data_IF_090760041029
#
_entry.id   IF_090760041029
#
_cell.length_a   1.000
_cell.length_b   1.000
_cell.length_c   1.000
_cell.angle_alpha   90.00
_cell.angle_beta   90.00
_cell.angle_gamma   90.00
#
_symmetry.space_group_name_H-M   'P 1'
#
loop_
_entity.id
_entity.type
_entity.pdbx_description
1 polymer ?
#
# COMPACT_ATOMS: atom_id res chain seq x y z
N UNK A 1 8.28 -15.29 16.41
CA UNK A 1 9.29 -15.77 15.17
C UNK A 1 9.82 -14.44 14.80
N UNK A 2 11.64 -14.61 14.07
CA UNK A 2 12.70 -13.49 14.17
C UNK A 2 11.63 -12.01 13.75
N UNK A 3 10.73 -12.28 12.47
CA UNK A 3 9.80 -10.87 11.89
C UNK A 3 8.33 -10.56 12.47
N UNK A 4 8.60 -11.09 13.50
CA UNK A 4 6.77 -11.36 13.74
C UNK A 4 6.24 -9.67 13.98
N UNK A 5 7.17 -8.55 14.58
CA UNK A 5 6.67 -7.69 14.60
C UNK A 5 6.51 -6.87 13.29
N UNK A 6 7.26 -6.91 12.81
CA UNK A 6 7.44 -6.41 11.50
C UNK A 6 5.80 -7.19 10.32
N UNK A 7 5.72 -8.37 10.61
CA UNK A 7 4.80 -8.62 9.98
C UNK A 7 3.92 -8.48 10.26
N UNK A 8 3.29 -8.24 11.31
CA UNK A 8 1.89 -7.56 11.98
C UNK A 8 1.91 -6.28 11.96
N UNK A 9 2.67 -5.34 12.12
CA UNK A 9 3.04 -3.97 11.71
C UNK A 9 2.56 -3.58 9.55
N UNK A 10 3.10 -4.24 9.19
CA UNK A 10 3.01 -4.62 7.45
C UNK A 10 1.65 -4.90 7.28
N UNK A 11 1.67 -5.92 8.00
CA UNK A 11 -0.41 -6.39 7.58
C UNK A 11 -1.00 -5.05 8.01
N UNK A 12 -1.36 -4.63 8.92
CA UNK A 12 -2.14 -3.75 9.48
C UNK A 12 -2.11 -2.44 8.50
N UNK A 13 -0.65 -1.77 8.83
CA UNK A 13 -0.83 -0.97 7.82
C UNK A 13 -1.40 -0.86 6.36
N UNK A 14 -1.00 -2.41 5.95
CA UNK A 14 -1.54 -2.49 4.39
C UNK A 14 -2.88 -3.21 4.40
N UNK A 15 -3.53 -3.64 5.66
CA UNK A 15 -4.63 -3.66 5.27
C UNK A 15 -5.67 -2.71 5.77
N UNK A 16 -5.15 -1.05 6.24
CA UNK A 16 -5.46 -0.23 6.45
C UNK A 16 -5.70 0.75 5.33
N UNK A 17 -4.56 0.82 4.74
CA UNK A 17 -4.28 1.09 2.83
C UNK A 17 -5.27 0.79 2.24
N UNK A 18 -5.66 -0.81 2.08
CA UNK A 18 -6.32 -1.58 1.75
C UNK A 18 -7.63 -0.52 1.48
N UNK A 19 -8.55 -0.46 2.39
CA UNK A 19 -9.96 0.28 2.97
C UNK A 19 -9.95 1.97 2.64
N UNK A 20 -8.37 2.47 2.89
CA UNK A 20 -8.91 3.70 1.84
C UNK A 20 -8.67 3.59 0.70
N UNK A 21 -7.58 2.63 -0.12
CA UNK A 21 -7.88 2.53 -1.57
C UNK A 21 -9.23 2.35 -2.19
N UNK A 22 -10.08 1.07 -1.48
CA UNK A 22 -11.27 0.68 -2.04
C UNK A 22 -12.10 2.09 -1.71
N UNK A 23 -12.56 2.74 -0.85
CA UNK A 23 -12.92 3.88 -0.36
C UNK A 23 -13.16 5.12 -1.65
N UNK A 24 -11.76 4.88 -1.85
CA UNK A 24 -11.19 6.33 -2.83
C UNK A 24 -11.90 5.81 -4.28
N UNK A 25 -11.84 4.50 -4.85
CA UNK A 25 -12.34 3.51 -5.96
C UNK A 25 -13.99 4.20 -5.77
N UNK A 26 -14.55 3.69 -5.07
CA UNK A 26 -15.93 3.95 -4.78
C UNK A 26 -16.47 4.95 -4.62
N UNK A 27 -15.88 6.09 -4.74
CA UNK A 27 -15.88 7.58 -4.61
C UNK A 27 -15.86 8.21 -6.40
N UNK A 28 -14.47 7.52 -7.10
CA UNK A 28 -14.57 7.46 -8.42
C UNK A 28 -15.88 6.49 -9.67
N UNK A 29 -16.28 6.04 -9.10
CA UNK A 29 -17.38 4.98 -9.60
C UNK A 29 -18.63 6.08 -9.37
N UNK A 30 -18.45 6.98 -8.45
CA UNK A 30 -20.11 7.39 -7.88
C UNK A 30 -19.59 8.86 -8.92
N UNK A 31 -18.72 9.72 -8.71
CA UNK A 31 -18.71 11.22 -9.27
C UNK A 31 -17.83 11.04 -10.61
N UNK A 32 -18.76 11.56 -11.29
CA UNK A 32 -17.84 11.54 -12.89
C UNK A 32 -16.54 12.60 -12.58
N UNK A 33 -16.33 12.60 -11.82
CA UNK A 33 -14.79 13.80 -11.27
C UNK A 33 -13.27 13.24 -11.74
N UNK A 34 -12.63 14.07 -12.94
CA UNK A 34 -11.49 13.04 -12.52
C UNK A 34 -10.64 13.79 -11.33
N UNK A 35 -10.28 12.26 -10.52
CA UNK A 35 -9.19 12.49 -9.30
C UNK A 35 -8.04 12.33 -9.67
N UNK A 36 -7.31 11.39 -11.01
CA UNK A 36 -6.36 11.10 -11.57
C UNK A 36 -5.69 12.69 -11.81
N UNK A 37 -4.20 12.39 -11.36
CA UNK A 37 -3.36 13.30 -11.85
C UNK A 37 -2.25 12.87 -12.59
N UNK A 38 -1.32 13.46 -13.39
CA UNK A 38 -0.77 13.31 -14.58
C UNK A 38 0.66 13.34 -13.81
N UNK A 39 1.85 12.22 -13.35
CA UNK A 39 2.82 12.75 -13.06
C UNK A 39 3.72 13.53 -14.18
N UNK A 40 5.12 14.29 -14.05
CA UNK A 40 6.11 14.47 -15.05
C UNK A 40 6.42 13.55 -16.68
N UNK A 41 6.10 12.27 -15.72
CA UNK A 41 6.34 11.04 -16.55
C UNK A 41 4.94 10.49 -17.46
N UNK A 42 4.07 11.15 -17.03
CA UNK A 42 2.73 10.73 -17.84
C UNK A 42 2.20 9.74 -17.34
N UNK A 43 2.62 9.22 -16.24
CA UNK A 43 2.03 8.26 -15.28
C UNK A 43 0.76 9.17 -14.30
N UNK A 44 -0.33 8.34 -14.31
CA UNK A 44 -1.76 8.11 -13.19
C UNK A 44 -1.26 8.28 -12.17
N UNK A 45 -1.48 9.09 -11.25
CA UNK A 45 -0.91 9.08 -9.64
C UNK A 45 -2.55 9.66 -9.54
N UNK A 46 -2.80 8.79 -7.97
CA UNK A 46 -4.27 8.93 -7.62
C UNK A 46 -4.05 9.79 -6.19
N UNK A 47 -5.03 9.87 -5.39
CA UNK A 47 -5.44 10.03 -4.02
C UNK A 47 -5.01 8.97 -3.00
N UNK A 48 -5.53 7.27 -3.92
CA UNK A 48 -5.08 6.21 -3.58
C UNK A 48 -4.15 5.84 -3.09
N UNK A 49 -2.54 6.60 -4.16
CA UNK A 49 -1.38 6.30 -3.77
C UNK A 49 -0.63 6.85 -2.78
N UNK A 50 -0.74 8.42 -3.01
CA UNK A 50 -0.82 9.19 -2.12
C UNK A 50 -1.00 8.80 -0.44
N UNK A 51 -2.17 8.62 -0.36
CA UNK A 51 -3.17 7.87 0.69
C UNK A 51 -2.98 6.35 1.34
N UNK A 52 -2.70 5.55 0.46
CA UNK A 52 -2.16 4.43 0.72
C UNK A 52 -0.43 4.41 1.59
N UNK A 53 0.14 5.20 1.16
CA UNK A 53 1.49 5.48 0.90
C UNK A 53 1.82 6.50 2.57
N UNK A 54 0.99 7.68 2.69
CA UNK A 54 0.92 7.99 4.13
C UNK A 54 1.13 7.23 4.88
N UNK A 55 -0.23 6.46 5.19
CA UNK A 55 -0.78 5.60 6.39
C UNK A 55 0.22 4.46 6.48
N UNK A 56 0.86 3.59 5.01
CA UNK A 56 2.16 2.98 5.42
C UNK A 56 3.24 3.30 6.00
N UNK A 57 3.81 4.58 5.65
CA UNK A 57 4.78 5.33 6.39
C UNK A 57 4.53 5.62 7.42
N UNK A 58 3.72 6.59 8.07
CA UNK A 58 3.13 6.97 9.25
C UNK A 58 3.60 5.71 10.37
N UNK A 59 2.70 4.33 10.16
CA UNK A 59 2.91 3.29 10.65
C UNK A 59 4.73 2.97 10.89
N UNK A 60 5.06 2.60 9.46
CA UNK A 60 6.34 1.94 9.69
C UNK A 60 7.69 3.15 10.52
N UNK A 61 7.19 4.64 10.46
CA UNK A 61 8.03 5.44 11.38
C UNK A 61 8.51 5.22 12.55
N UNK A 62 6.60 4.99 13.21
CA UNK A 62 6.57 4.74 14.48
C UNK A 62 6.39 3.47 15.38
N UNK A 63 6.57 2.97 14.30
CA UNK A 63 7.52 1.07 14.79
C UNK A 63 9.12 1.14 14.46
N UNK A 64 9.65 1.61 13.34
CA UNK A 64 10.86 1.13 12.53
C UNK A 64 11.44 2.51 12.25
N UNK A 65 11.53 3.31 13.70
CA UNK A 65 11.74 5.01 12.88
C UNK A 65 13.63 4.55 12.08
N UNK A 66 14.40 3.99 12.50
CA UNK A 66 15.86 3.67 11.46
C UNK A 66 15.73 2.85 10.09
N UNK A 67 14.44 2.67 10.13
CA UNK A 67 14.93 1.41 8.90
C UNK A 67 13.93 2.31 7.59
N UNK A 68 15.01 2.83 6.77
CA UNK A 68 14.57 3.56 5.47
C UNK A 68 13.12 2.59 4.79
N UNK A 69 12.57 3.77 4.27
CA UNK A 69 11.49 3.34 3.61
C UNK A 69 11.91 3.68 2.10
N UNK A 70 11.75 3.02 0.86
CA UNK A 70 11.75 3.07 -0.57
C UNK A 70 10.52 3.41 -1.18
N UNK A 71 10.06 4.06 -1.45
CA UNK A 71 8.32 4.19 -1.87
C UNK A 71 8.35 4.78 -3.59
N UNK A 72 7.44 4.35 -3.77
CA UNK A 72 7.09 5.29 -5.30
C UNK A 72 7.48 6.34 -5.38
N UNK A 73 6.31 6.95 -4.68
CA UNK A 73 5.38 8.41 -4.25
C UNK A 73 6.78 9.58 -3.37
N UNK A 74 6.70 11.09 -3.99
CA UNK A 74 7.20 11.86 -3.34
C UNK A 74 5.82 13.08 -2.96
N UNK A 75 5.83 13.54 -2.26
CA UNK A 75 5.24 14.65 -2.00
C UNK A 75 5.52 16.28 -2.08
N UNK A 76 6.42 16.44 -3.52
CA UNK A 76 6.90 17.86 -4.21
C UNK A 76 5.64 18.07 -4.85
N UNK A 77 4.95 17.00 -5.70
CA UNK A 77 3.47 17.66 -6.30
C UNK A 77 2.89 18.55 -5.39
N UNK A 78 2.62 17.81 -4.20
CA UNK A 78 1.46 18.06 -3.66
C UNK A 78 1.44 19.22 -3.24
N UNK A 79 3.07 20.05 -2.83
CA UNK A 79 3.25 21.26 -2.42
C UNK A 79 3.27 22.70 -3.15
N UNK A 80 2.42 22.21 -4.66
CA UNK A 80 2.50 23.07 -5.39
C UNK A 80 0.96 24.02 -5.06
N UNK A 81 0.90 25.32 -5.69
CA UNK A 81 0.01 26.48 -5.24
C UNK A 81 -1.34 25.59 -5.78
N UNK A 82 -1.24 25.00 -6.89
CA UNK A 82 -2.82 24.73 -7.35
C UNK A 82 -3.40 23.54 -6.50
N UNK A 83 -2.29 22.52 -6.00
CA UNK A 83 -2.90 21.41 -5.16
C UNK A 83 -3.13 21.17 -3.77
N UNK A 84 -3.62 21.96 -3.36
CA UNK A 84 -4.22 22.63 -1.86
C UNK A 84 -5.39 21.81 -1.76
N UNK A 85 -6.42 22.30 -3.03
CA UNK A 85 -7.57 21.12 -2.54
C UNK A 85 -7.71 19.55 -2.48
N UNK A 86 -6.15 19.19 -3.10
CA UNK A 86 -6.15 17.57 -3.58
C UNK A 86 -5.31 16.67 -2.11
N UNK A 87 -4.32 17.85 -2.13
CA UNK A 87 -3.93 17.63 -0.59
C UNK A 87 -4.72 17.61 0.47
N UNK A 88 -5.59 18.64 0.65
CA UNK A 88 -7.18 18.25 1.80
C UNK A 88 -7.90 17.02 1.45
N UNK A 89 -8.11 16.35 0.49
CA UNK A 89 -8.66 15.46 0.00
C UNK A 89 -7.99 14.29 0.45
N UNK A 90 -6.37 14.02 0.16
CA UNK A 90 -5.73 13.11 0.64
C UNK A 90 -6.12 12.48 2.29
N UNK A 91 -5.56 14.61 2.60
CA UNK A 91 -5.54 14.40 4.47
C UNK A 91 -6.90 13.62 4.84
N UNK A 92 -8.10 14.31 4.52
CA UNK A 92 -9.32 13.69 5.05
C UNK A 92 -9.60 12.14 4.68
N UNK A 93 -8.99 11.39 3.55
CA UNK A 93 -8.99 10.41 3.36
C UNK A 93 -8.14 9.29 4.38
N UNK A 94 -7.20 10.11 4.81
CA UNK A 94 -6.12 9.25 5.71
C UNK A 94 -6.50 9.24 6.93
N UNK A 95 -6.73 10.74 7.34
CA UNK A 95 -7.66 10.57 8.78
C UNK A 95 -9.07 9.78 9.23
N UNK A 96 -9.48 9.55 8.02
CA UNK A 96 -11.02 8.46 8.43
C UNK A 96 -10.42 7.28 8.27
N UNK A 97 -9.43 6.99 7.72
CA UNK A 97 -8.70 5.29 7.54
C UNK A 97 -7.99 5.39 8.88
N UNK A 98 -7.44 6.38 9.56
CA UNK A 98 -6.53 6.16 10.90
C UNK A 98 -7.37 6.18 12.04
N UNK A 99 -8.65 6.84 11.76
CA UNK A 99 -10.14 6.64 13.28
C UNK A 99 -10.27 5.29 12.76
N UNK A 100 -10.73 5.01 12.02
CA UNK A 100 -11.49 3.63 11.48
C UNK A 100 -10.39 2.53 11.99
N UNK A 101 -9.14 2.50 11.75
CA UNK A 101 -8.09 2.07 12.44
C UNK A 101 -7.72 1.68 13.41
N UNK A 102 -8.52 2.56 14.45
CA UNK A 102 -8.05 2.63 15.74
C UNK A 102 -6.47 2.90 16.00
N UNK A 103 -5.80 3.79 14.94
CA UNK A 103 -4.73 4.78 15.04
C UNK A 103 -4.62 5.82 15.72
N UNK A 104 -4.07 5.75 16.48
CA UNK A 104 -3.87 7.24 17.15
C UNK A 104 -3.58 8.31 16.24
N UNK A 105 -4.43 9.08 15.70
CA UNK A 105 -5.10 10.31 15.08
C UNK A 105 -4.72 11.62 15.68
N UNK A 106 -4.78 11.46 17.37
CA UNK A 106 -4.36 12.40 18.24
C UNK A 106 -4.11 14.10 17.01
N UNK A 107 -4.68 15.00 16.90
CA UNK A 107 -4.26 15.91 15.90
C UNK A 107 -3.65 16.23 14.87
N UNK A 108 -2.52 15.04 14.65
CA UNK A 108 -1.30 14.78 13.85
C UNK A 108 -1.68 15.30 12.14
N UNK A 109 -2.46 14.29 11.70
CA UNK A 109 -2.99 14.19 10.53
C UNK A 109 -3.11 15.58 9.65
N UNK A 110 -2.61 16.38 10.12
CA UNK A 110 -2.70 17.28 9.16
C UNK A 110 -1.92 17.24 8.18
N UNK A 111 -2.20 18.44 6.77
CA UNK A 111 -1.62 18.14 5.70
C UNK A 111 -0.27 17.78 5.82
N UNK A 112 0.75 19.13 6.97
CA UNK A 112 2.13 18.80 6.78
C UNK A 112 2.66 17.83 7.15
N UNK A 113 1.50 16.96 8.29
CA UNK A 113 2.55 15.66 8.59
C UNK A 113 1.69 14.54 7.07
N UNK A 114 0.97 14.65 6.73
CA UNK A 114 0.61 13.88 5.21
C UNK A 114 1.60 13.93 4.35
N UNK A 115 2.18 15.09 4.12
CA UNK A 115 3.20 15.49 2.97
C UNK A 115 4.71 14.90 3.79
N UNK A 116 4.51 15.01 5.10
CA UNK A 116 6.19 14.56 6.02
C UNK A 116 6.00 12.65 6.19
N UNK A 117 4.84 12.24 5.56
CA UNK A 117 4.76 10.53 5.55
C UNK A 117 4.67 9.84 4.63
N UNK A 118 4.47 10.93 3.48
CA UNK A 118 4.69 10.72 2.16
C UNK A 118 6.09 10.75 1.89
N UNK A 119 7.03 11.59 2.49
CA UNK A 119 8.58 12.11 1.93
C UNK A 119 9.23 10.85 3.05
N UNK A 120 8.68 10.15 3.58
CA UNK A 120 9.75 9.32 4.82
C UNK A 120 9.64 8.04 3.98
N UNK A 121 8.71 7.55 2.45
CA UNK A 121 9.29 7.16 1.60
C UNK A 121 10.52 7.20 0.64
N UNK A 122 10.88 8.64 1.04
CA UNK A 122 11.95 9.14 -0.15
C UNK A 122 13.51 8.59 0.70
N UNK A 123 13.55 7.35 1.16
CA UNK A 123 14.74 6.53 2.05
C UNK A 123 15.85 6.42 1.25
N UNK A 124 17.26 7.08 1.63
CA UNK A 124 17.98 6.65 0.85
C UNK A 124 18.67 5.19 0.75
N UNK A 125 18.43 4.69 -0.06
CA UNK A 125 19.82 3.07 -0.57
C UNK A 125 20.77 3.57 -0.67
N UNK A 126 21.95 3.28 0.27
CA UNK A 126 23.36 3.61 0.36
C UNK A 126 23.93 1.84 0.10
N UNK A 127 25.21 1.84 -0.27
CA UNK A 127 26.06 0.59 -0.62
C UNK A 127 26.55 -0.38 0.93
N UNK A 128 25.76 0.19 2.00
CA UNK A 128 26.07 0.09 3.11
C UNK A 128 24.58 -0.34 3.60
N UNK A 129 23.48 -0.02 3.26
CA UNK A 129 22.00 -0.24 4.37
C UNK A 129 21.91 -1.68 3.61
N UNK A 130 21.61 -1.96 4.98
CA UNK A 130 21.50 -3.75 5.06
C UNK A 130 19.95 -4.16 5.32
N UNK A 131 19.20 -2.79 5.62
CA UNK A 131 17.89 -3.24 5.78
C UNK A 131 16.86 -2.10 5.49
N UNK A 132 16.36 -2.39 4.74
CA UNK A 132 15.20 -1.41 4.39
C UNK A 132 13.67 -1.80 3.76
N UNK A 133 12.40 -0.93 4.24
CA UNK A 133 11.29 -1.55 3.37
C UNK A 133 11.23 -0.82 2.31
N UNK A 134 10.79 -1.48 1.15
CA UNK A 134 9.62 -1.38 -0.42
C UNK A 134 8.71 -1.34 -0.37
N UNK A 135 7.89 -0.13 -0.69
CA UNK A 135 6.38 0.24 -0.77
C UNK A 135 6.20 0.56 -2.52
N UNK A 136 5.74 -0.05 -3.05
CA UNK A 136 4.46 -0.19 -4.19
C UNK A 136 2.90 0.57 -3.65
N UNK A 137 2.78 1.96 -3.40
CA UNK A 137 1.63 2.09 -2.56
C UNK A 137 0.36 1.76 -3.56
N UNK A 138 0.19 1.58 -4.99
CA UNK A 138 -1.07 0.96 -5.74
C UNK A 138 -0.40 0.18 -6.84
N UNK A 139 0.00 -0.86 -7.32
CA UNK A 139 0.79 -1.66 -8.07
C UNK A 139 -0.59 -1.47 -9.04
N UNK A 140 -0.34 -1.22 -9.96
CA UNK A 140 -1.24 -1.12 -10.81
C UNK A 140 -2.12 -0.63 -10.97
N UNK A 141 -1.96 0.74 -10.94
CA UNK A 141 -2.56 2.21 -10.98
C UNK A 141 -3.45 2.75 -12.09
N UNK A 142 -3.35 1.97 -12.99
CA UNK A 142 -4.01 1.99 -14.55
C UNK A 142 -5.19 1.19 -14.45
N UNK A 143 -4.92 -0.21 -13.81
CA UNK A 143 -5.97 -1.10 -13.36
C UNK A 143 -7.17 -0.36 -12.46
N UNK A 144 -6.31 0.08 -11.39
CA UNK A 144 -7.24 0.36 -10.42
C UNK A 144 -8.26 1.76 -11.35
N UNK A 145 -7.96 2.82 -11.87
CA UNK A 145 -8.58 3.93 -12.06
C UNK A 145 -9.71 3.43 -13.15
N UNK A 146 -9.41 1.91 -14.11
CA UNK A 146 -10.27 0.92 -14.86
C UNK A 146 -11.17 0.59 -14.32
N UNK A 147 -11.13 0.14 -12.57
CA UNK A 147 -12.08 -0.59 -12.15
C UNK A 147 -11.30 -2.26 -12.05
N UNK A 148 -10.26 -2.35 -12.81
CA UNK A 148 -9.49 -3.87 -12.74
C UNK A 148 -8.82 -4.64 -11.56
N UNK A 149 -7.95 -4.70 -11.48
CA UNK A 149 -6.86 -5.47 -10.59
C UNK A 149 -5.89 -4.43 -10.04
N UNK A 150 -5.65 -4.17 -9.14
CA UNK A 150 -4.63 -3.71 -8.37
C UNK A 150 -4.04 -4.33 -6.87
N UNK A 151 -2.72 -4.12 -6.62
CA UNK A 151 -2.33 -4.55 -5.37
C UNK A 151 -1.46 -3.38 -4.87
N UNK A 152 -1.38 -3.61 -3.24
CA UNK A 152 -0.62 -2.95 -2.70
C UNK A 152 0.59 -3.88 -2.05
N UNK A 153 2.10 -3.46 -2.26
CA UNK A 153 2.85 -4.71 -2.06
C UNK A 153 3.97 -3.70 -1.44
N UNK A 154 4.19 -4.08 -0.14
CA UNK A 154 5.09 -3.76 0.70
C UNK A 154 6.29 -5.24 1.57
N UNK A 155 6.99 -4.71 1.20
CA UNK A 155 8.13 -5.72 1.47
C UNK A 155 9.42 -5.43 2.38
N UNK A 156 9.95 -5.82 3.53
CA UNK A 156 11.14 -5.61 4.28
C UNK A 156 12.35 -6.46 3.81
N UNK A 157 13.59 -5.88 3.20
CA UNK A 157 14.86 -6.69 2.68
C UNK A 157 15.82 -6.43 3.86
N UNK A 158 16.22 -7.18 3.99
CA UNK A 158 17.64 -7.25 5.08
C UNK A 158 18.70 -8.31 4.31
N UNK A 159 20.30 -7.72 4.34
CA UNK A 159 20.97 -8.20 4.22
C UNK A 159 20.83 -8.37 2.34
N UNK A 160 20.23 -8.25 1.35
CA UNK A 160 19.79 -8.35 0.25
C UNK A 160 18.86 -9.56 -0.16
N UNK A 161 17.92 -9.89 0.96
CA UNK A 161 17.20 -10.77 1.19
C UNK A 161 15.47 -9.94 1.60
N UNK A 162 14.74 -10.69 0.64
CA UNK A 162 13.20 -10.43 1.36
C UNK A 162 12.67 -11.27 2.57
N UNK A 163 12.98 -10.87 3.75
CA UNK A 163 12.36 -11.36 4.72
C UNK A 163 10.84 -11.13 5.11
N UNK A 164 10.15 -10.53 5.07
CA UNK A 164 8.60 -10.20 4.77
C UNK A 164 8.50 -9.37 3.96
N UNK A 165 6.80 -10.42 3.13
CA UNK A 165 6.19 -9.47 2.05
C UNK A 165 4.88 -9.91 2.03
N UNK A 166 4.08 -8.44 2.10
CA UNK A 166 2.59 -8.54 2.19
C UNK A 166 2.10 -7.91 0.78
N UNK A 167 0.85 -8.40 0.61
CA UNK A 167 0.31 -7.94 -0.95
C UNK A 167 -1.20 -7.82 -0.29
N UNK A 168 -1.39 -6.67 -0.41
CA UNK A 168 -3.41 -6.41 -0.68
C UNK A 168 -3.45 -6.62 -1.98
N UNK A 169 -4.54 -7.79 -2.21
CA UNK A 169 -5.46 -7.61 -3.46
C UNK A 169 -6.51 -7.66 -3.55
N UNK A 170 -7.30 -5.92 -3.32
CA UNK A 170 -8.32 -5.82 -2.77
C UNK A 170 -9.65 -5.95 -4.38
N UNK A 171 -9.36 -6.20 -5.23
CA UNK A 171 -9.68 -6.45 -6.42
C UNK A 171 -10.26 -7.81 -6.57
N UNK A 172 -9.20 -8.73 -6.12
CA UNK A 172 -8.96 -10.33 -6.42
C UNK A 172 -9.98 -11.51 -6.11
N UNK A 173 -10.49 -11.41 -6.77
CA UNK A 173 -11.84 -12.87 -6.84
C UNK A 173 -11.13 -14.49 -6.69
N UNK A 174 -11.16 -14.94 -5.32
CA UNK A 174 -10.79 -16.03 -5.41
C UNK A 174 -11.16 -17.09 -4.25
N UNK A 175 -11.51 -18.46 -4.81
CA UNK A 175 -12.65 -19.45 -4.37
C UNK A 175 -14.00 -18.56 -3.84
N UNK A 176 -14.33 -17.44 -4.47
CA UNK A 176 -15.43 -17.21 -4.18
C UNK A 176 -16.09 -16.21 -3.16
N UNK A 177 -14.87 -15.85 -2.88
CA UNK A 177 -14.68 -14.30 -2.27
C UNK A 177 -13.74 -13.06 -2.63
N UNK A 178 -14.12 -11.49 -2.57
CA UNK A 178 -13.22 -10.94 -3.28
C UNK A 178 -12.83 -9.92 -1.97
N UNK A 179 -11.26 -9.89 -2.46
CA UNK A 179 -10.58 -9.36 -1.87
C UNK A 179 -9.40 -10.37 -0.53
N UNK A 180 -7.94 -9.72 -0.93
CA UNK A 180 -7.01 -11.08 -0.22
C UNK A 180 -6.31 -10.12 0.50
N UNK A 181 -5.66 -10.56 1.43
CA UNK A 181 -4.14 -10.22 2.15
C UNK A 181 -3.01 -11.21 1.94
N UNK A 182 -1.86 -11.38 0.81
CA UNK A 182 -1.12 -12.32 1.06
C UNK A 182 -0.13 -11.56 1.81
N UNK A 183 0.34 -12.69 2.83
CA UNK A 183 1.33 -12.52 3.79
C UNK A 183 2.69 -13.64 3.60
N UNK A 184 4.28 -13.02 3.87
CA UNK A 184 4.89 -14.49 4.19
C UNK A 184 6.14 -13.77 4.72
N UNK A 185 6.85 -14.74 5.68
CA UNK A 185 8.11 -14.66 6.22
C UNK A 185 8.70 -15.27 5.82
N UNK A 186 10.32 -15.01 5.96
CA UNK A 186 11.30 -15.86 5.23
C UNK A 186 11.16 -17.40 5.82
N UNK A 187 11.18 -18.19 5.15
CA UNK A 187 11.21 -19.81 6.19
C UNK A 187 9.89 -20.13 6.52
N UNK A 188 8.67 -19.42 6.94
CA UNK A 188 7.34 -19.68 7.23
C UNK A 188 6.23 -20.01 6.19
N UNK A 189 6.67 -19.82 5.06
CA UNK A 189 5.64 -19.91 4.09
C UNK A 189 4.95 -18.60 3.71
N UNK A 190 4.00 -18.50 2.68
CA UNK A 190 2.75 -17.37 2.20
C UNK A 190 1.52 -18.17 2.93
N UNK A 191 1.08 -16.93 3.05
CA UNK A 191 -0.46 -17.55 3.72
C UNK A 191 -1.57 -16.48 3.46
N UNK A 192 -2.64 -16.64 2.86
CA UNK A 192 -3.74 -15.44 2.51
C UNK A 192 -5.10 -15.75 3.95
N UNK A 193 -5.36 -14.39 3.79
CA UNK A 193 -6.41 -14.05 4.76
C UNK A 193 -7.26 -13.12 3.98
N UNK A 194 -9.26 -13.38 3.55
CA UNK A 194 -9.91 -12.05 3.23
C UNK A 194 -9.74 -11.06 4.18
N UNK A 195 -9.75 -10.00 2.93
CA UNK A 195 -9.75 -8.61 3.50
C UNK A 195 -11.12 -8.39 4.44
N UNK A 196 -12.20 -9.13 4.07
CA UNK A 196 -13.49 -8.73 4.30
C UNK A 196 -13.80 -9.92 6.49
N UNK A 197 -12.76 -10.59 6.31
CA UNK A 197 -12.91 -11.01 7.70
C UNK A 197 -12.25 -9.77 8.73
N UNK A 198 -10.92 -9.27 8.15
CA UNK A 198 -10.39 -8.23 9.04
C UNK A 198 -9.09 -8.72 9.65
N UNK A 199 -8.76 -8.64 10.88
CA UNK A 199 -7.39 -9.41 11.72
C UNK A 199 -8.26 -10.29 12.49
N UNK A 200 -9.25 -11.18 12.35
CA UNK A 200 -9.88 -12.38 12.98
C UNK A 200 -9.96 -13.62 11.93
N UNK A 201 -10.06 -12.99 10.73
CA UNK A 201 -10.09 -13.71 9.68
C UNK A 201 -9.31 -15.02 9.59
N UNK A 202 -9.60 -16.48 9.12
CA UNK A 202 -8.88 -17.69 8.86
C UNK A 202 -7.86 -17.51 8.35
N UNK A 203 -6.59 -17.22 8.77
CA UNK A 203 -5.26 -17.57 7.60
C UNK A 203 -5.20 -18.49 6.95
N UNK A 204 -5.34 -19.03 5.41
CA UNK A 204 -4.60 -20.53 4.70
C UNK A 204 -3.33 -20.47 4.13
N UNK A 205 -2.89 -21.57 4.68
CA UNK A 205 -1.38 -21.65 3.77
C UNK A 205 -1.60 -21.40 1.96
N UNK A 206 -1.00 -20.68 1.75
CA UNK A 206 -0.61 -21.09 0.15
C UNK A 206 -0.09 -22.03 -0.41
N UNK A 207 -0.38 -23.11 -1.20
CA UNK A 207 0.52 -24.18 -1.72
C UNK A 207 0.65 -23.71 -3.30
N UNK A 208 1.81 -24.44 -3.55
CA UNK A 208 1.69 -24.78 -5.48
C UNK A 208 0.82 -25.54 -5.47
N UNK A 209 -0.31 -25.42 -6.71
CA UNK A 209 -0.72 -26.00 -7.34
C UNK A 209 0.06 -26.92 -7.89
N UNK A 210 -0.28 -28.58 -7.74
CA UNK A 210 0.43 -29.48 -8.77
C UNK A 210 0.13 -29.46 -9.99
N UNK A 211 -1.40 -28.61 -10.37
CA UNK A 211 -1.89 -28.73 -11.76
C UNK A 211 -0.85 -27.60 -12.75
N UNK A 212 -0.17 -27.75 -13.83
CA UNK A 212 0.57 -26.96 -14.83
C UNK A 212 -0.37 -26.08 -15.36
N UNK A 213 -1.19 -25.11 -14.96
CA UNK A 213 -1.66 -24.01 -15.20
C UNK A 213 -1.05 -22.95 -15.47
N UNK A 214 -0.10 -22.50 -16.69
CA UNK A 214 0.73 -21.70 -17.09
C UNK A 214 -0.21 -20.53 -17.65
N UNK A 215 -0.66 -19.58 -16.77
CA UNK A 215 -1.50 -18.27 -17.72
C UNK A 215 -0.92 -16.82 -17.05
N UNK A 216 0.59 -16.98 -16.60
CA UNK A 216 0.67 -15.51 -16.12
C UNK A 216 0.73 -14.44 -17.66
N UNK A 217 0.10 -13.78 -17.76
CA UNK A 217 0.03 -12.68 -19.27
C UNK A 217 0.15 -11.96 -18.58
N UNK A 218 1.58 -10.78 -19.03
CA UNK A 218 2.11 -9.59 -18.54
C UNK A 218 1.08 -8.76 -19.14
N UNK A 219 0.21 -7.76 -18.38
CA UNK A 219 -1.01 -7.16 -18.84
C UNK A 219 0.33 -5.65 -19.29
N UNK A 220 1.38 -5.69 -19.18
CA UNK A 220 1.79 -4.45 -19.57
C UNK A 220 2.79 -4.72 -21.06
N UNK A 221 1.62 -4.84 -22.13
CA UNK A 221 1.58 -5.24 -23.24
C UNK A 221 1.75 -4.13 -23.99
N UNK A 222 2.85 -3.09 -23.63
CA UNK A 222 2.96 -1.56 -24.15
C UNK A 222 3.86 -0.73 -23.40
N UNK A 223 5.26 -0.38 -23.88
CA UNK A 223 6.00 1.16 -24.67
C UNK A 223 6.38 1.61 -22.84
#
# INVERSE_FOLDING_TARGET
MAYQQELDVAKRAVALASKLCEKVRNSLSTSKSKMAMTKIDRTPVTIADYGSQAIICKMLRENFPNDPVVAEEDAGDLRLPGQKDQLQKITAYVQEALIEGDIDSDSDAQPEAVLRWIDFGNGDVTPNLRRFWTLDPVDGTKGFLRGDQYAICLALIEDGDVKVGVLSCPALNLDGSVGHLFTAERGKGAFRQSLSEGSGGQSKKVNVSQESSCGIQSFEASH
#
